data_IF_540745956247
#
_entry.id   IF_540745956247
#
_cell.length_a   1.000
_cell.length_b   1.000
_cell.length_c   1.000
_cell.angle_alpha   90.00
_cell.angle_beta   90.00
_cell.angle_gamma   90.00
#
_symmetry.space_group_name_H-M   'P 1'
#
loop_
_entity.id
_entity.type
_entity.pdbx_description
1 polymer ?
#
# COMPACT_ATOMS: atom_id res chain seq x y z
N UNK A 1 -6.39 -38.01 8.61
CA UNK A 1 -5.54 -37.14 8.65
C UNK A 1 -6.14 -36.49 6.85
N UNK A 2 -6.36 -35.06 7.35
CA UNK A 2 -7.08 -34.20 6.29
C UNK A 2 -5.90 -33.42 4.89
N UNK A 3 -5.69 -34.08 4.40
CA UNK A 3 -4.79 -33.55 3.32
C UNK A 3 -5.23 -32.40 2.88
N UNK A 4 -4.27 -31.22 3.83
CA UNK A 4 -4.45 -29.72 2.89
C UNK A 4 -4.39 -29.60 1.72
N UNK A 5 -5.25 -29.28 1.01
CA UNK A 5 -5.10 -28.66 -0.34
C UNK A 5 -4.15 -27.68 -0.76
N UNK A 6 -2.95 -27.41 -0.76
CA UNK A 6 -3.13 -26.30 -1.14
C UNK A 6 -3.31 -25.18 -1.96
N UNK A 7 -4.33 -24.38 -1.68
CA UNK A 7 -5.51 -23.40 -2.25
C UNK A 7 -4.27 -22.92 -3.36
N UNK A 8 -5.33 -22.47 -4.67
CA UNK A 8 -3.98 -22.11 -5.56
C UNK A 8 -3.99 -20.73 -4.96
N UNK A 9 -2.46 -20.16 -5.61
CA UNK A 9 -2.54 -18.75 -5.26
C UNK A 9 -3.33 -17.56 -5.92
N UNK A 10 -3.74 -16.10 -4.99
CA UNK A 10 -4.37 -15.19 -5.44
C UNK A 10 -3.86 -14.56 -6.45
N UNK A 11 -4.51 -14.11 -7.10
CA UNK A 11 -3.99 -13.02 -7.93
C UNK A 11 -2.83 -11.70 -7.56
N UNK A 12 -3.64 -11.06 -6.53
CA UNK A 12 -2.32 -10.24 -5.35
C UNK A 12 -1.27 -11.03 -5.06
N UNK A 13 -0.75 -12.05 -4.66
CA UNK A 13 -0.31 -12.92 -4.63
C UNK A 13 1.00 -13.63 -6.07
N UNK A 14 0.45 -13.54 -6.95
CA UNK A 14 1.19 -13.67 -7.91
C UNK A 14 1.66 -12.24 -8.66
N UNK A 15 1.27 -11.23 -8.52
CA UNK A 15 1.80 -10.22 -8.77
C UNK A 15 2.40 -9.23 -7.70
N UNK A 16 2.24 -9.89 -6.51
CA UNK A 16 3.19 -9.77 -5.30
C UNK A 16 4.65 -10.43 -5.52
N UNK A 17 5.01 -11.44 -6.16
CA UNK A 17 5.93 -12.57 -6.57
C UNK A 17 6.68 -11.45 -7.86
N UNK A 18 5.95 -10.73 -8.48
CA UNK A 18 6.52 -10.14 -9.94
C UNK A 18 7.49 -8.90 -9.46
N UNK A 19 6.62 -8.11 -8.53
CA UNK A 19 7.18 -6.91 -7.89
C UNK A 19 8.38 -7.20 -6.55
N UNK A 20 7.74 -7.85 -5.79
CA UNK A 20 8.68 -7.98 -4.36
C UNK A 20 10.08 -8.93 -4.97
N UNK A 21 10.71 -8.22 -3.98
CA UNK A 21 11.82 -9.67 -4.09
C UNK A 21 11.50 -10.68 -2.77
N UNK A 22 12.36 -11.20 -2.05
CA UNK A 22 12.52 -12.23 -1.34
C UNK A 22 12.23 -12.05 -0.04
N UNK A 23 12.95 -11.07 0.59
CA UNK A 23 12.58 -10.38 1.78
C UNK A 23 11.46 -9.31 2.02
N UNK A 24 11.16 -9.02 1.26
CA UNK A 24 9.78 -7.92 1.17
C UNK A 24 8.91 -8.86 1.03
N UNK A 25 8.63 -10.45 0.46
CA UNK A 25 7.70 -10.99 0.20
C UNK A 25 7.61 -11.81 2.06
N UNK A 26 8.49 -11.74 2.76
CA UNK A 26 8.90 -12.44 4.04
C UNK A 26 8.74 -11.15 4.93
N UNK A 27 8.30 -10.31 4.53
CA UNK A 27 7.76 -8.77 5.14
C UNK A 27 6.34 -8.24 5.24
N UNK A 28 6.05 -8.76 4.03
CA UNK A 28 4.11 -9.21 4.07
C UNK A 28 3.83 -10.26 4.92
N UNK A 29 4.70 -11.38 4.91
CA UNK A 29 3.98 -12.58 5.61
C UNK A 29 3.94 -12.06 6.97
N UNK A 30 5.05 -11.42 7.71
CA UNK A 30 5.15 -11.28 8.83
C UNK A 30 4.28 -10.04 9.22
N UNK A 31 4.15 -9.15 8.06
CA UNK A 31 3.06 -8.24 8.64
C UNK A 31 1.74 -8.62 8.57
N UNK A 32 1.45 -9.81 7.67
CA UNK A 32 -0.08 -10.37 7.90
C UNK A 32 0.50 -10.84 9.16
N UNK A 33 0.93 -11.80 9.53
CA UNK A 33 0.73 -12.30 10.76
C UNK A 33 0.36 -11.60 12.20
N UNK A 34 1.15 -10.16 12.25
CA UNK A 34 1.08 -9.13 13.13
C UNK A 34 -0.81 -8.76 12.73
N UNK A 35 -1.12 -8.38 11.99
CA UNK A 35 -1.91 -7.28 11.51
C UNK A 35 -3.49 -8.69 12.03
N UNK A 36 -3.26 -10.42 12.63
CA UNK A 36 -3.58 -10.95 12.85
C UNK A 36 -4.39 -11.17 14.19
N UNK A 37 -2.28 -11.01 14.66
CA UNK A 37 -2.42 -11.38 16.17
C UNK A 37 -2.21 -10.32 17.29
N UNK A 38 -1.54 -9.35 16.92
CA UNK A 38 -1.37 -7.89 17.40
C UNK A 38 -1.00 -6.70 16.39
N UNK A 39 -2.42 -6.32 16.62
CA UNK A 39 -2.55 -4.75 15.23
C UNK A 39 -1.51 -3.78 16.07
N UNK A 40 -1.55 -3.97 17.21
CA UNK A 40 -0.62 -2.67 17.63
C UNK A 40 0.90 -2.74 16.95
N UNK A 41 1.27 -3.93 17.38
CA UNK A 41 2.66 -4.48 16.78
C UNK A 41 2.75 -4.22 15.12
N UNK A 42 1.45 -4.48 14.83
CA UNK A 42 1.47 -4.31 13.09
C UNK A 42 1.69 -2.72 12.69
N UNK A 43 0.96 -1.62 13.62
CA UNK A 43 0.78 -0.71 13.46
C UNK A 43 2.34 0.25 13.62
N UNK A 44 2.73 -0.46 14.45
CA UNK A 44 4.33 0.41 14.89
C UNK A 44 5.24 -0.33 13.57
N UNK A 45 5.20 -1.36 13.25
CA UNK A 45 5.81 -1.99 12.20
C UNK A 45 5.63 -0.83 10.81
N UNK A 46 4.67 -0.81 10.72
CA UNK A 46 4.11 -0.15 9.50
C UNK A 46 4.29 1.76 9.51
N UNK A 47 4.23 2.14 10.84
CA UNK A 47 4.64 3.27 10.69
C UNK A 47 6.22 3.66 10.67
N UNK A 48 7.28 2.50 10.98
CA UNK A 48 8.63 2.47 10.71
C UNK A 48 8.55 2.54 9.60
N UNK A 49 7.83 1.66 8.45
CA UNK A 49 7.96 1.65 6.94
C UNK A 49 8.00 2.60 6.33
N UNK A 50 6.77 3.06 6.63
CA UNK A 50 5.83 4.65 5.67
C UNK A 50 7.45 5.51 6.26
N UNK A 51 7.14 6.37 4.82
CA UNK A 51 8.35 7.57 5.12
C UNK A 51 7.69 8.10 6.32
N UNK A 52 8.31 9.43 6.78
CA UNK A 52 8.31 10.30 8.23
C UNK A 52 6.94 11.13 6.95
N UNK A 53 6.09 11.50 7.59
CA UNK A 53 5.33 12.32 6.85
C UNK A 53 4.67 13.93 8.15
N UNK A 54 5.18 14.55 8.38
CA UNK A 54 4.98 15.37 9.42
C UNK A 54 3.66 15.79 9.94
N UNK A 55 3.51 14.63 11.49
CA UNK A 55 2.57 14.97 12.04
C UNK A 55 2.14 16.14 12.79
N UNK A 56 2.70 17.40 12.38
CA UNK A 56 2.55 18.85 12.58
C UNK A 56 1.96 19.67 11.64
N UNK A 57 0.89 19.05 11.37
CA UNK A 57 -0.34 19.71 10.42
C UNK A 57 -1.26 20.57 11.40
N UNK A 58 -0.89 21.25 12.14
CA UNK A 58 -1.84 22.37 12.46
C UNK A 58 -2.01 23.70 11.61
N UNK A 59 -1.44 23.55 10.51
CA UNK A 59 -1.46 25.07 9.46
C UNK A 59 -1.72 24.75 7.99
N UNK A 60 -1.30 23.71 7.13
CA UNK A 60 -1.83 23.16 5.79
C UNK A 60 -2.14 21.62 5.47
N UNK A 61 -3.01 21.39 4.73
CA UNK A 61 -3.31 20.17 4.62
C UNK A 61 -2.79 19.90 4.05
N UNK A 62 -2.29 18.50 4.17
CA UNK A 62 -1.18 17.50 3.82
C UNK A 62 -1.47 17.39 2.18
N UNK A 63 -0.12 17.35 1.51
CA UNK A 63 -0.35 17.14 0.05
C UNK A 63 -1.12 15.48 -0.10
N UNK A 64 -1.69 15.50 -0.65
CA UNK A 64 -3.01 14.09 -1.26
C UNK A 64 -1.86 12.80 -1.47
N UNK A 65 -0.74 13.03 -1.40
CA UNK A 65 0.39 11.97 -1.20
C UNK A 65 0.33 11.43 0.10
N UNK A 66 0.74 12.69 0.74
CA UNK A 66 0.73 12.24 2.36
C UNK A 66 -1.06 11.90 3.10
N UNK A 67 -1.59 12.11 3.23
CA UNK A 67 -3.12 12.33 3.10
C UNK A 67 -3.61 10.39 3.61
N UNK A 68 -3.09 9.71 2.07
CA UNK A 68 -3.43 8.37 2.42
C UNK A 68 -2.68 7.68 3.25
N UNK A 69 -1.16 8.26 3.49
CA UNK A 69 -0.42 7.10 4.02
C UNK A 69 -1.05 7.50 5.52
N UNK A 70 -1.36 8.76 6.44
CA UNK A 70 -2.42 9.26 7.40
C UNK A 70 -3.01 8.62 7.94
N UNK A 71 -3.97 7.99 6.39
CA UNK A 71 -4.95 7.00 6.88
C UNK A 71 -4.50 5.06 6.77
N UNK A 72 -3.35 5.06 6.19
CA UNK A 72 -3.17 3.78 6.34
C UNK A 72 -2.26 3.59 8.07
N UNK A 73 -1.92 4.81 7.95
CA UNK A 73 -1.27 4.29 9.53
C UNK A 73 -2.64 4.77 10.89
N UNK A 74 -3.36 5.40 10.56
CA UNK A 74 -4.54 5.31 11.34
C UNK A 74 -5.53 4.04 11.35
N UNK A 75 -5.66 3.51 10.10
CA UNK A 75 -6.33 2.20 10.16
C UNK A 75 -5.16 0.83 10.58
N UNK A 76 -3.82 1.29 10.09
CA UNK A 76 -3.22 -0.15 11.16
C UNK A 76 -3.02 -0.24 12.50
N UNK A 77 -3.67 1.22 13.21
CA UNK A 77 -3.95 1.30 15.22
C UNK A 77 -5.58 0.79 15.31
N UNK A 78 -6.29 0.68 14.27
CA UNK A 78 -8.15 0.09 14.83
C UNK A 78 -7.73 -1.30 15.12
N UNK A 79 -8.58 -1.73 15.77
CA UNK A 79 -8.73 -3.06 16.37
C UNK A 79 -9.85 -3.82 14.72
N UNK A 80 -10.12 -2.83 13.99
CA UNK A 80 -10.74 -3.61 12.93
C UNK A 80 -10.53 -3.68 11.74
N UNK A 81 -9.23 -3.43 11.70
CA UNK A 81 -8.46 -3.84 10.56
C UNK A 81 -8.58 -4.84 9.52
N UNK A 82 -9.23 -5.76 10.20
CA UNK A 82 -10.01 -7.56 9.58
C UNK A 82 -11.09 -7.11 9.29
N UNK A 83 -12.33 -6.23 9.94
CA UNK A 83 -13.37 -5.66 8.76
C UNK A 83 -12.91 -4.72 7.77
N UNK A 84 -12.23 -3.85 7.62
CA UNK A 84 -11.50 -2.51 6.89
C UNK A 84 -10.71 -2.72 5.92
N UNK A 85 -10.48 -4.21 5.72
CA UNK A 85 -9.24 -4.12 4.93
C UNK A 85 -9.91 -3.84 3.87
N UNK A 86 -10.71 -3.60 2.81
CA UNK A 86 -10.96 -2.89 1.91
C UNK A 86 -10.32 -1.60 1.45
N UNK A 87 -11.28 -0.90 2.86
CA UNK A 87 -10.81 0.73 3.32
C UNK A 87 -9.41 0.76 3.25
N UNK A 88 -8.66 0.28 3.83
CA UNK A 88 -7.15 -0.04 3.91
C UNK A 88 -6.60 -0.26 2.27
N UNK A 89 -6.73 -0.80 1.91
CA UNK A 89 -6.61 -1.31 0.21
C UNK A 89 -6.64 -0.27 -0.49
N UNK A 90 -7.65 0.93 -0.21
CA UNK A 90 -8.33 1.59 -0.93
C UNK A 90 -7.13 2.98 -0.50
N UNK A 91 -7.21 3.00 0.39
CA UNK A 91 -5.87 4.24 0.88
C UNK A 91 -4.99 3.72 0.39
N UNK A 92 -3.87 2.54 0.22
CA UNK A 92 -2.93 2.06 -0.59
C UNK A 92 -2.89 2.76 -1.42
N UNK A 93 -3.92 2.15 -2.30
CA UNK A 93 -3.95 2.39 -3.59
C UNK A 93 -4.12 3.77 -4.14
N UNK A 94 -4.83 4.75 -3.17
CA UNK A 94 -5.07 6.06 -3.50
C UNK A 94 -3.94 6.99 -3.30
N UNK A 95 -3.04 6.54 -2.39
CA UNK A 95 -1.17 6.95 -2.54
C UNK A 95 -0.66 6.80 -3.75
N UNK A 96 -0.50 5.70 -4.44
CA UNK A 96 -0.22 5.42 -5.90
C UNK A 96 -0.73 6.61 -6.82
N UNK A 97 -2.12 6.37 -6.55
CA UNK A 97 -2.97 7.44 -7.65
C UNK A 97 -2.27 8.89 -7.17
N UNK A 98 -2.54 9.30 -5.83
CA UNK A 98 -1.42 10.95 -5.72
C UNK A 98 -0.37 10.85 -6.16
N UNK A 99 0.45 10.36 -6.15
CA UNK A 99 1.86 9.85 -6.80
C UNK A 99 2.07 10.53 -7.98
N UNK A 100 1.01 10.06 -9.33
CA UNK A 100 0.40 9.80 -10.34
C UNK A 100 0.35 11.31 -10.68
N UNK A 101 -0.75 11.51 -10.00
CA UNK A 101 -1.22 12.59 -10.05
C UNK A 101 0.00 13.87 -9.95
N UNK A 102 0.46 13.72 -9.22
CA UNK A 102 2.13 14.89 -9.09
C UNK A 102 2.74 14.91 -9.82
N UNK A 103 3.06 13.68 -10.73
CA UNK A 103 3.99 13.54 -11.70
C UNK A 103 3.50 13.85 -13.11
N UNK A 104 2.04 13.93 -13.34
CA UNK A 104 1.11 14.80 -14.37
C UNK A 104 0.68 15.98 -14.31
N UNK A 105 1.47 16.95 -12.95
CA UNK A 105 1.31 18.03 -12.71
C UNK A 105 -0.18 18.85 -12.33
N UNK A 106 -0.65 17.88 -11.75
CA UNK A 106 -2.55 17.73 -11.29
C UNK A 106 -3.18 18.11 -12.58
N UNK A 107 -3.00 16.75 -13.44
CA UNK A 107 -4.46 16.77 -14.52
C UNK A 107 -5.17 15.29 -13.78
N UNK A 108 -6.46 15.86 -13.36
CA UNK A 108 -7.77 14.59 -13.26
C UNK A 108 -7.54 14.00 -13.95
N UNK A 109 -7.08 12.77 -14.24
CA UNK A 109 -7.07 11.36 -14.98
C UNK A 109 -7.14 10.32 -14.28
N UNK A 110 -8.20 9.27 -15.04
CA UNK A 110 -8.05 8.24 -13.65
C UNK A 110 -6.95 7.40 -13.49
N UNK A 111 -6.46 6.67 -12.70
CA UNK A 111 -4.86 5.55 -12.61
C UNK A 111 -4.65 5.05 -13.84
N UNK A 112 -5.11 4.52 -14.56
CA UNK A 112 -4.92 3.57 -15.74
C UNK A 112 -4.57 4.83 -17.05
N UNK A 113 -5.39 6.04 -17.43
CA UNK A 113 -4.72 6.92 -18.21
C UNK A 113 -3.72 7.69 -17.79
N UNK A 114 -3.61 8.01 -16.35
CA UNK A 114 -2.46 8.46 -16.31
C UNK A 114 -1.52 7.61 -16.09
N UNK A 115 -0.98 6.59 -16.38
CA UNK A 115 0.24 5.89 -16.44
C UNK A 115 0.19 5.24 -17.05
N UNK A 116 -0.69 5.67 -18.71
CA UNK A 116 -0.42 5.70 -19.97
C UNK A 116 0.39 7.01 -20.86
N UNK A 117 -0.32 8.06 -20.04
CA UNK A 117 0.21 9.41 -20.53
C UNK A 117 1.46 9.04 -19.82
N UNK A 118 1.97 9.53 -18.80
CA UNK A 118 3.75 9.52 -18.65
C UNK A 118 4.38 8.76 -19.00
N UNK A 119 3.85 7.05 -19.43
CA UNK A 119 4.76 6.32 -20.02
C UNK A 119 4.94 6.97 -21.42
N UNK A 120 3.55 7.50 -22.36
CA UNK A 120 3.89 8.33 -23.48
C UNK A 120 4.66 9.61 -23.38
N UNK A 121 5.44 9.91 -22.39
CA UNK A 121 5.64 11.23 -22.06
C UNK A 121 7.21 11.09 -21.66
N UNK A 122 7.60 9.58 -21.60
CA UNK A 122 9.19 9.07 -21.39
C UNK A 122 9.04 9.34 -19.31
N UNK A 123 8.03 9.85 -18.71
CA UNK A 123 8.51 9.85 -17.29
C UNK A 123 8.40 8.92 -16.82
N UNK A 124 7.39 7.61 -17.62
CA UNK A 124 7.74 6.41 -16.38
C UNK A 124 8.95 5.67 -17.73
N UNK A 125 9.44 4.62 -16.83
CA UNK A 125 9.73 3.54 -17.82
C UNK A 125 8.47 2.15 -18.41
N UNK A 126 8.91 1.56 -18.95
CA UNK A 126 8.28 0.68 -19.66
C UNK A 126 7.58 -0.29 -18.39
N UNK A 127 8.81 -0.92 -17.87
CA UNK A 127 8.80 -1.99 -16.42
C UNK A 127 7.77 -1.25 -15.83
N UNK A 128 7.97 0.12 -15.31
CA UNK A 128 7.41 0.89 -13.92
C UNK A 128 5.91 0.84 -14.51
N UNK A 129 5.48 1.13 -15.67
CA UNK A 129 4.06 1.83 -16.19
C UNK A 129 3.30 0.19 -16.05
N UNK A 130 4.07 -0.76 -16.85
CA UNK A 130 3.65 -2.05 -16.99
C UNK A 130 3.21 -2.92 -15.26
N UNK A 131 3.94 -2.52 -14.45
CA UNK A 131 3.54 -3.03 -12.92
C UNK A 131 2.70 -2.05 -12.11
N UNK A 132 2.66 -0.78 -12.69
CA UNK A 132 1.74 -0.22 -12.36
C UNK A 132 0.23 -0.23 -12.34
N UNK A 133 0.45 -0.73 -14.16
CA UNK A 133 -1.23 -0.80 -15.01
C UNK A 133 -1.58 -2.55 -14.21
N UNK A 134 -0.63 -3.43 -14.01
CA UNK A 134 -1.10 -4.73 -13.50
C UNK A 134 -1.50 -4.80 -11.27
N UNK A 135 -1.19 -3.58 -11.09
CA UNK A 135 -1.48 -3.04 -9.69
C UNK A 135 -3.25 -2.79 -9.78
N UNK A 136 -3.22 -1.62 -11.06
CA UNK A 136 -4.49 -1.47 -10.47
C UNK A 136 -5.62 -2.33 -11.31
N UNK A 137 -5.12 -3.18 -12.12
CA UNK A 137 -6.39 -4.33 -12.63
C UNK A 137 -6.94 -5.17 -11.39
N UNK A 138 -5.38 -5.61 -10.65
CA UNK A 138 -5.41 -7.12 -9.79
C UNK A 138 -5.97 -6.32 -8.23
N UNK A 139 -5.68 -5.25 -8.04
CA UNK A 139 -5.45 -4.71 -6.41
C UNK A 139 -6.82 -3.39 -6.39
N UNK A 140 -6.48 -2.24 -7.21
CA UNK A 140 -6.98 -1.16 -6.87
C UNK A 140 -8.62 -1.09 -7.75
N UNK A 141 -8.73 -1.24 -8.62
CA UNK A 141 -10.30 -1.37 -9.31
C UNK A 141 -11.08 -2.22 -8.42
N UNK A 142 -10.53 -3.83 -7.94
CA UNK A 142 -11.34 -4.23 -6.99
C UNK A 142 -11.69 -3.19 -5.90
N UNK A 143 -10.69 -2.47 -5.22
CA UNK A 143 -11.02 -2.17 -4.31
C UNK A 143 -12.07 -1.01 -4.52
N UNK A 144 -11.86 -0.70 -5.19
CA UNK A 144 -13.10 0.93 -5.70
C UNK A 144 -14.70 0.02 -6.38
N UNK A 145 -14.49 -1.19 -7.03
CA UNK A 145 -15.58 -1.45 -8.20
C UNK A 145 -15.98 -2.97 -7.72
N UNK A 146 -16.32 -3.34 -6.73
CA UNK A 146 -16.85 -4.59 -6.98
C UNK A 146 -17.48 -5.37 -7.94
N UNK A 147 -18.33 -4.80 -8.77
CA UNK A 147 -19.06 -5.45 -9.73
C UNK A 147 -18.02 -5.91 -10.99
N UNK A 148 -16.79 -4.83 -11.08
CA UNK A 148 -15.81 -5.13 -11.97
C UNK A 148 -15.32 -6.73 -12.54
N UNK A 149 -15.67 -7.98 -11.39
CA UNK A 149 -15.44 -9.39 -11.86
C UNK A 149 -16.64 -10.05 -12.18
N UNK A 150 -17.43 -10.02 -13.57
CA UNK A 150 -18.38 -11.19 -13.46
C UNK A 150 -18.30 -12.34 -13.64
N UNK A 151 -17.01 -12.66 -13.85
CA UNK A 151 -16.59 -14.13 -14.49
C UNK A 151 -15.22 -15.01 -13.30
N UNK A 152 -15.60 -14.99 -11.89
CA UNK A 152 -15.24 -16.19 -10.50
C UNK A 152 -16.56 -17.16 -9.99
N UNK A 153 -16.31 -18.45 -9.81
CA UNK A 153 -17.49 -18.87 -8.78
C UNK A 153 -17.65 -17.81 -7.67
N UNK A 154 -19.21 -17.97 -7.40
CA UNK A 154 -19.95 -17.19 -6.00
C UNK A 154 -19.81 -17.80 -4.45
N UNK A 155 -18.42 -18.79 -4.90
CA UNK A 155 -18.21 -19.26 -3.58
C UNK A 155 -17.18 -18.55 -2.66
N UNK A 156 -16.19 -18.17 -3.19
CA UNK A 156 -15.42 -17.35 -2.51
C UNK A 156 -15.91 -15.75 -2.73
N UNK A 157 -16.30 -15.28 -1.73
CA UNK A 157 -17.05 -14.15 -1.11
C UNK A 157 -15.70 -12.86 -1.33
N UNK A 158 -15.78 -12.61 -2.56
CA UNK A 158 -15.07 -11.55 -3.10
C UNK A 158 -15.35 -10.13 -2.36
N UNK A 159 -16.10 -9.78 -1.39
CA UNK A 159 -16.37 -8.65 -0.91
C UNK A 159 -15.46 -8.44 0.33
N UNK A 160 -14.37 -9.02 0.49
CA UNK A 160 -13.41 -8.77 1.63
C UNK A 160 -11.87 -9.39 1.20
N UNK A 161 -11.05 -8.67 0.86
CA UNK A 161 -9.84 -8.93 0.54
C UNK A 161 -9.21 -9.73 2.06
N UNK A 162 -8.73 -10.42 1.92
CA UNK A 162 -7.80 -11.40 2.94
C UNK A 162 -7.34 -10.19 3.84
N UNK A 163 -6.39 -10.26 5.04
CA UNK A 163 -5.42 -9.56 5.98
C UNK A 163 -4.04 -9.61 5.17
N UNK A 164 -3.90 -10.91 4.52
CA UNK A 164 -2.84 -11.11 3.50
C UNK A 164 -2.52 -10.19 2.48
N UNK A 165 -3.55 -9.89 1.68
CA UNK A 165 -4.01 -9.19 0.34
C UNK A 165 -3.43 -7.66 0.72
N UNK A 166 -4.20 -6.87 1.66
CA UNK A 166 -3.26 -6.22 2.67
C UNK A 166 -2.28 -6.08 2.86
N UNK A 167 -1.87 -6.71 3.59
CA UNK A 167 -0.30 -7.11 3.63
C UNK A 167 1.11 -6.80 2.29
N UNK A 168 0.46 -7.55 1.27
CA UNK A 168 1.03 -7.48 -0.01
C UNK A 168 1.44 -6.20 -0.45
N UNK A 169 -0.32 -6.24 -0.77
CA UNK A 169 -1.05 -4.61 -1.50
C UNK A 169 0.43 -3.29 -0.58
N UNK A 170 0.18 -3.46 0.71
CA UNK A 170 1.06 -2.52 1.53
C UNK A 170 2.62 -2.44 0.73
N UNK A 171 3.12 -3.33 1.02
CA UNK A 171 4.42 -3.44 0.42
C UNK A 171 4.81 -3.51 -1.10
N UNK A 172 3.94 -3.88 -2.06
CA UNK A 172 4.01 -3.40 -3.52
C UNK A 172 3.78 -1.70 -3.33
N UNK A 173 2.80 -1.29 -2.59
CA UNK A 173 2.45 -0.04 -2.99
C UNK A 173 4.10 0.80 -2.19
N UNK A 174 4.44 0.50 -1.34
CA UNK A 174 6.27 0.84 -0.94
C UNK A 174 6.99 1.13 -1.78
N UNK A 175 7.01 -0.36 -2.49
CA UNK A 175 8.32 -0.39 -3.48
C UNK A 175 8.14 0.47 -4.90
N UNK A 176 6.71 0.43 -5.36
CA UNK A 176 6.29 1.19 -6.16
C UNK A 176 6.43 3.02 -5.92
N UNK A 177 6.33 3.10 -5.26
CA UNK A 177 5.75 4.65 -4.53
C UNK A 177 7.27 4.92 -4.36
N UNK A 178 8.55 4.19 -3.73
CA UNK A 178 10.07 4.32 -3.96
C UNK A 178 10.69 4.74 -5.51
N UNK A 179 9.90 4.24 -6.34
CA UNK A 179 10.27 4.43 -7.81
C UNK A 179 9.41 6.17 -8.42
N UNK A 180 7.95 6.07 -7.72
CA UNK A 180 7.50 6.93 -8.10
C UNK A 180 8.36 8.38 -7.77
N UNK A 181 8.44 8.34 -6.49
CA UNK A 181 9.32 9.40 -5.41
C UNK A 181 10.47 9.68 -6.26
N UNK A 182 11.06 8.80 -6.58
CA UNK A 182 12.74 9.07 -7.39
C UNK A 182 12.51 9.84 -8.52
N UNK A 183 11.18 9.38 -9.30
CA UNK A 183 10.55 10.45 -10.61
C UNK A 183 10.40 11.97 -9.94
N UNK A 184 9.62 12.15 -9.15
CA UNK A 184 9.19 13.09 -8.18
C UNK A 184 10.77 14.12 -7.80
N UNK A 185 11.55 13.90 -7.28
CA UNK A 185 12.59 14.10 -7.03
C UNK A 185 13.42 14.79 -7.72
N UNK A 186 13.82 14.07 -9.12
CA UNK A 186 14.33 14.31 -10.25
C UNK A 186 13.57 15.72 -11.03
N UNK A 187 12.21 15.69 -10.81
CA UNK A 187 11.17 17.04 -11.33
C UNK A 187 11.67 17.70 -10.60
N UNK A 188 10.42 18.97 -10.42
CA UNK A 188 10.13 20.22 -9.59
C UNK A 188 9.42 19.66 -8.26
N UNK A 189 9.23 18.60 -7.96
CA UNK A 189 8.12 18.63 -6.79
C UNK A 189 9.60 17.99 -5.54
N UNK A 190 9.86 18.75 -5.15
CA UNK A 190 10.85 18.31 -3.77
C UNK A 190 9.48 17.99 -2.71
N UNK A 191 9.89 16.65 -2.30
CA UNK A 191 9.23 15.68 -1.49
C UNK A 191 10.21 16.03 -0.41
N UNK A 192 9.65 16.53 1.18
CA UNK A 192 10.38 16.84 2.38
C UNK A 192 11.16 15.43 2.72
N UNK A 193 10.56 14.44 2.48
CA UNK A 193 10.88 12.85 3.18
C UNK A 193 11.11 11.63 2.52
N UNK A 194 12.07 10.69 2.22
CA UNK A 194 12.04 9.69 1.34
C UNK A 194 11.40 8.08 2.35
N UNK A 195 11.04 7.60 1.34
CA UNK A 195 10.85 6.40 2.04
C UNK A 195 12.48 5.91 2.05
N UNK A 196 12.13 5.07 3.67
CA UNK A 196 13.24 4.15 3.80
C UNK A 196 13.60 2.76 3.34
N UNK A 197 14.98 2.88 2.90
CA UNK A 197 15.14 1.42 2.34
C UNK A 197 14.91 0.52 3.07
N UNK A 198 14.52 -1.06 2.72
CA UNK A 198 14.45 -2.33 3.42
C UNK A 198 15.45 -2.23 4.52
N UNK A 199 14.68 -2.40 5.84
CA UNK A 199 15.53 -3.27 7.23
C UNK A 199 15.18 -4.30 7.94
N UNK A 200 16.44 -4.93 7.78
CA UNK A 200 16.06 -7.11 8.16
C UNK A 200 15.51 -6.41 9.24
N UNK A 201 15.86 -5.94 10.24
CA UNK A 201 15.11 -5.26 12.06
C UNK A 201 13.75 -5.56 11.46
N UNK A 202 12.93 -5.08 10.35
CA UNK A 202 11.43 -5.75 10.39
C UNK A 202 11.17 -6.58 10.28
N UNK A 203 11.70 -7.79 9.83
CA UNK A 203 11.28 -9.43 10.01
C UNK A 203 11.31 -9.80 11.38
N UNK A 204 11.95 -9.19 12.59
CA UNK A 204 11.83 -9.93 13.87
C UNK A 204 11.21 -8.75 14.60
N UNK A 205 10.54 -7.83 13.73
CA UNK A 205 9.49 -6.63 14.93
C UNK A 205 8.80 -7.34 15.52
N UNK A 206 9.20 -6.67 17.14
CA UNK A 206 8.61 -7.36 18.25
C UNK A 206 8.00 -5.88 19.25
N UNK A 207 8.54 -4.79 18.80
CA UNK A 207 8.17 -3.69 19.58
C UNK A 207 6.88 -3.36 18.82
N UNK A 208 6.07 -2.48 20.43
CA UNK A 208 4.89 -2.36 20.11
C UNK A 208 5.04 0.08 20.34
N UNK A 209 4.02 0.39 19.85
CA UNK A 209 3.98 1.98 20.31
C UNK A 209 3.56 2.14 21.84
N UNK A 210 4.05 2.46 22.38
CA UNK A 210 3.99 3.08 23.70
C UNK A 210 3.35 4.27 23.34
N UNK A 211 2.19 4.46 23.58
CA UNK A 211 1.14 5.41 23.17
C UNK A 211 1.40 5.84 24.69
N UNK A 212 2.07 6.12 25.54
CA UNK A 212 1.79 7.53 26.56
C UNK A 212 1.09 8.42 25.96
N UNK A 213 -0.16 8.36 26.16
CA UNK A 213 -1.05 9.29 26.47
C UNK A 213 -0.73 9.98 27.37
N UNK A 214 0.03 11.06 27.86
CA UNK A 214 -0.10 12.09 28.65
C UNK A 214 -1.19 12.42 28.40
N UNK A 215 -2.62 12.35 29.33
CA UNK A 215 -3.73 12.84 29.62
C UNK A 215 -3.34 14.16 30.61
N UNK A 216 -3.03 15.40 29.92
CA UNK A 216 -3.52 16.70 30.75
C UNK A 216 -4.49 16.64 30.95
N UNK A 217 -4.83 16.29 32.51
CA UNK A 217 -5.81 16.75 33.15
C UNK A 217 -5.63 18.62 33.22
#
# INVERSE_FOLDING_TARGET
MAISKATAPTEIEILAKKILDEEEIKLASRLSTLMKISPSKASSLMRDILPVYHKNLVTHEPRMIYRYLYYVEDYSRGAQLRRLTRFFIHMVCGHLEACLYELAKGKQLPYGPLVYKLLKKGVLSQQLADQLLEFNNVVYIPAKHFVARENLPRKINKRTFAVEDGALAFIMMRKLSMQLFKLLKSGVTTLPEDWKPFKKEWLVWDREDNNDFIIIE
#
